data_IF_001606843144
#
_entry.id   IF_001606843144
#
_cell.length_a   1.000
_cell.length_b   1.000
_cell.length_c   1.000
_cell.angle_alpha   90.00
_cell.angle_beta   90.00
_cell.angle_gamma   90.00
#
_symmetry.space_group_name_H-M   'P 1'
#
loop_
_entity.id
_entity.type
_entity.pdbx_description
1 polymer ?
#
# COMPACT_ATOMS: atom_id res chain seq x y z
N UNK A 1 -2.75 -20.09 -8.41
CA UNK A 1 -2.14 -19.45 -9.44
C UNK A 1 -1.06 -18.61 -9.76
N UNK A 2 -0.06 -18.16 -10.59
CA UNK A 2 0.80 -17.85 -10.95
C UNK A 2 0.50 -16.46 -11.72
N UNK A 3 1.44 -15.34 -11.32
CA UNK A 3 0.79 -14.15 -12.29
C UNK A 3 1.06 -14.66 -13.54
N UNK A 4 1.81 -15.70 -14.85
CA UNK A 4 1.92 -16.12 -15.78
C UNK A 4 0.30 -17.12 -16.30
N UNK A 5 -0.20 -17.56 -15.49
CA UNK A 5 -1.35 -18.60 -15.62
C UNK A 5 -2.68 -17.64 -16.07
N UNK A 6 -2.55 -16.32 -15.17
CA UNK A 6 -3.72 -15.69 -14.97
C UNK A 6 -3.80 -14.70 -16.60
N UNK A 7 -2.47 -14.49 -16.74
CA UNK A 7 -2.07 -13.53 -17.86
C UNK A 7 -2.71 -14.57 -19.47
N UNK A 8 -2.19 -16.11 -19.21
CA UNK A 8 -2.66 -16.66 -20.55
C UNK A 8 -4.11 -17.09 -20.34
N UNK A 9 -5.24 -16.72 -19.15
CA UNK A 9 -6.39 -17.17 -19.12
C UNK A 9 -6.96 -15.95 -19.57
N UNK A 10 -6.13 -14.51 -19.36
CA UNK A 10 -6.92 -13.39 -19.83
C UNK A 10 -7.24 -13.23 -21.23
N UNK A 11 -6.11 -14.07 -21.16
CA UNK A 11 -5.81 -13.86 -23.11
C UNK A 11 -6.75 -14.17 -24.15
N UNK A 12 -7.20 -15.65 -23.33
CA UNK A 12 -7.94 -16.71 -24.53
C UNK A 12 -9.53 -15.84 -24.12
N UNK A 13 -10.22 -15.45 -22.73
CA UNK A 13 -11.15 -14.88 -22.29
C UNK A 13 -11.76 -13.57 -22.92
N UNK A 14 -10.81 -13.25 -23.28
CA UNK A 14 -11.14 -11.60 -23.41
C UNK A 14 -11.15 -11.50 -25.36
N UNK A 15 -10.75 -12.73 -26.21
CA UNK A 15 -11.27 -13.15 -27.33
C UNK A 15 -13.35 -13.29 -27.57
N UNK A 16 -13.22 -14.01 -26.58
CA UNK A 16 -15.04 -13.99 -26.55
C UNK A 16 -15.68 -13.11 -25.95
N UNK A 17 -15.12 -11.93 -25.59
CA UNK A 17 -16.26 -11.26 -24.51
C UNK A 17 -16.73 -9.68 -25.31
N UNK A 18 -17.76 -9.33 -25.16
CA UNK A 18 -18.31 -7.86 -26.24
C UNK A 18 -17.69 -6.85 -25.62
N UNK A 19 -17.95 -5.80 -26.48
CA UNK A 19 -17.41 -4.74 -25.80
C UNK A 19 -17.81 -3.84 -25.01
N UNK A 20 -18.72 -4.21 -24.31
CA UNK A 20 -19.72 -3.58 -23.22
C UNK A 20 -18.90 -3.81 -21.99
N UNK A 21 -18.15 -5.33 -22.00
CA UNK A 21 -17.13 -6.40 -21.03
C UNK A 21 -16.27 -5.32 -21.27
N UNK A 22 -15.12 -5.00 -22.72
CA UNK A 22 -14.08 -4.37 -22.24
C UNK A 22 -14.02 -3.10 -22.26
N UNK A 23 -14.96 -2.48 -22.46
CA UNK A 23 -15.34 -0.93 -21.61
C UNK A 23 -15.30 -1.21 -20.10
N UNK A 24 -15.92 -2.27 -19.87
CA UNK A 24 -16.10 -2.10 -18.11
C UNK A 24 -14.60 -2.52 -17.73
N UNK A 25 -14.18 -3.17 -18.25
CA UNK A 25 -12.20 -3.88 -17.82
C UNK A 25 -11.51 -2.83 -18.08
N UNK A 26 -11.28 -1.61 -19.14
CA UNK A 26 -10.53 -0.71 -19.57
C UNK A 26 -10.80 0.13 -18.28
N UNK A 27 -12.31 0.56 -17.72
CA UNK A 27 -12.90 1.82 -16.60
C UNK A 27 -12.03 1.11 -15.91
N UNK A 28 -12.22 -0.16 -14.97
CA UNK A 28 -11.54 -0.72 -13.86
C UNK A 28 -9.71 -1.00 -13.81
N UNK A 29 -8.94 -0.81 -15.06
CA UNK A 29 -7.91 -1.02 -15.52
C UNK A 29 -7.67 0.44 -15.50
N UNK A 30 -8.01 1.42 -15.65
CA UNK A 30 -7.87 3.07 -15.58
C UNK A 30 -8.17 3.16 -14.08
N UNK A 31 -9.06 2.99 -13.27
CA UNK A 31 -9.52 3.11 -12.19
C UNK A 31 -7.99 2.21 -11.13
N UNK A 32 -7.76 1.75 -11.28
CA UNK A 32 -6.62 0.95 -10.77
C UNK A 32 -5.21 1.69 -10.95
N UNK A 33 -4.64 1.90 -12.37
CA UNK A 33 -4.54 2.85 -12.61
C UNK A 33 -3.97 4.08 -12.71
N UNK A 34 -4.56 4.51 -12.62
CA UNK A 34 -5.18 5.85 -11.56
C UNK A 34 -4.86 5.89 -10.00
N UNK A 35 -3.77 6.00 -10.32
CA UNK A 35 -2.84 6.42 -9.04
C UNK A 35 -3.53 5.60 -7.60
N UNK A 36 -2.09 4.47 -7.17
CA UNK A 36 -1.20 4.97 -5.89
C UNK A 36 -1.49 6.27 -6.18
N UNK A 37 -1.97 7.30 -5.66
CA UNK A 37 -2.05 8.70 -5.65
C UNK A 37 -0.78 9.07 -4.26
N UNK A 38 -0.01 9.72 -4.67
CA UNK A 38 1.00 9.89 -3.49
C UNK A 38 0.74 10.95 -2.69
N UNK A 39 -0.52 10.56 -1.51
CA UNK A 39 -1.23 11.93 -0.98
C UNK A 39 -0.27 11.99 0.03
N UNK A 40 0.86 12.49 -0.12
CA UNK A 40 1.90 12.58 0.70
C UNK A 40 1.88 14.47 0.75
N UNK A 41 1.91 15.05 -0.33
CA UNK A 41 1.30 16.46 0.20
C UNK A 41 0.45 17.29 0.51
N UNK A 42 -0.57 16.20 0.15
CA UNK A 42 -1.61 16.25 0.90
C UNK A 42 -2.32 16.17 2.28
N UNK A 43 -1.67 15.55 2.95
CA UNK A 43 -1.66 15.16 4.37
C UNK A 43 -1.27 16.07 5.22
N UNK A 44 -1.57 16.59 6.59
CA UNK A 44 -0.92 17.91 7.25
C UNK A 44 0.57 17.65 7.37
N UNK A 45 1.62 18.91 6.76
CA UNK A 45 2.71 19.13 7.62
C UNK A 45 3.25 18.02 9.15
N UNK A 46 3.01 18.00 10.04
CA UNK A 46 3.05 17.31 11.08
C UNK A 46 3.14 15.70 10.93
N UNK A 47 1.96 15.19 10.06
CA UNK A 47 2.00 14.33 9.90
C UNK A 47 3.22 13.69 8.72
N UNK A 48 3.29 14.99 8.11
CA UNK A 48 4.72 14.21 6.73
C UNK A 48 5.66 14.38 7.65
N UNK A 49 6.31 15.47 8.35
CA UNK A 49 7.43 15.65 9.61
C UNK A 49 7.44 14.01 10.16
N UNK A 50 6.65 13.58 10.57
CA UNK A 50 6.52 12.26 11.26
C UNK A 50 6.66 10.71 10.59
N UNK A 51 6.43 11.11 9.07
CA UNK A 51 6.02 10.38 8.05
C UNK A 51 8.12 10.00 7.84
N UNK A 52 8.34 11.23 7.37
CA UNK A 52 9.81 11.42 6.75
C UNK A 52 11.43 11.08 8.15
N UNK A 53 10.55 11.30 9.37
CA UNK A 53 11.46 10.99 10.51
C UNK A 53 11.52 9.36 10.47
N UNK A 54 10.16 8.92 10.71
CA UNK A 54 10.45 7.51 10.83
C UNK A 54 11.43 6.75 9.58
N UNK A 55 10.64 7.18 8.18
CA UNK A 55 12.28 6.84 7.07
C UNK A 55 13.42 6.88 7.16
N UNK A 56 13.65 7.79 8.06
CA UNK A 56 15.12 7.93 8.33
C UNK A 56 15.63 7.44 9.49
N UNK A 57 14.62 7.28 10.56
CA UNK A 57 14.78 5.91 11.68
C UNK A 57 14.87 4.69 10.87
N UNK A 58 14.51 4.23 10.08
CA UNK A 58 14.27 2.93 9.45
C UNK A 58 16.30 3.04 8.84
N UNK A 59 16.17 3.67 8.36
CA UNK A 59 17.48 3.86 7.26
C UNK A 59 18.65 4.05 8.56
N UNK A 60 18.59 4.57 9.54
CA UNK A 60 19.51 4.34 10.59
C UNK A 60 19.32 3.06 11.71
N UNK A 61 18.74 2.19 11.08
CA UNK A 61 18.16 1.15 11.76
C UNK A 61 17.76 1.24 13.45
N UNK A 62 17.00 2.04 13.67
CA UNK A 62 16.44 2.45 14.60
C UNK A 62 14.59 1.86 14.21
N UNK A 63 14.82 0.95 14.52
CA UNK A 63 13.56 -0.14 14.43
C UNK A 63 13.23 -0.87 15.65
N UNK A 64 11.95 -0.62 16.20
CA UNK A 64 11.34 -1.19 17.63
C UNK A 64 10.24 -2.22 16.77
N UNK A 65 10.73 -3.22 17.51
CA UNK A 65 9.76 -4.80 17.70
C UNK A 65 8.54 -4.02 18.65
N UNK A 66 7.05 -4.67 18.43
CA UNK A 66 6.09 -4.16 19.00
C UNK A 66 5.76 -3.98 20.61
N UNK A 67 6.43 -5.37 20.54
CA UNK A 67 6.35 -6.00 21.72
C UNK A 67 7.71 -4.92 23.14
N UNK A 68 8.63 -4.90 22.03
CA UNK A 68 9.79 -3.65 23.03
C UNK A 68 9.13 -2.44 23.10
N UNK A 69 7.83 -1.63 22.32
CA UNK A 69 7.73 -0.56 22.53
C UNK A 69 6.37 -0.63 23.35
N UNK A 70 6.08 -1.18 23.61
CA UNK A 70 4.97 -1.89 24.44
C UNK A 70 5.37 -1.90 25.91
N UNK A 71 6.61 -2.72 25.91
CA UNK A 71 7.21 -3.20 27.20
C UNK A 71 7.57 -1.66 27.71
N UNK A 72 8.47 -0.97 27.03
CA UNK A 72 8.95 0.52 27.06
C UNK A 72 8.09 1.14 28.20
N UNK A 73 6.81 0.99 27.19
CA UNK A 73 5.88 2.25 27.70
C UNK A 73 5.04 1.73 29.21
N UNK A 74 4.86 0.71 29.09
CA UNK A 74 4.39 0.02 30.19
C UNK A 74 5.33 0.56 31.34
N UNK A 75 6.59 0.59 31.16
CA UNK A 75 7.71 0.80 32.07
C UNK A 75 8.00 2.06 32.53
N UNK A 76 7.47 2.80 31.30
CA UNK A 76 7.79 4.54 31.59
C UNK A 76 6.44 5.00 32.36
N UNK A 77 5.36 4.29 32.05
CA UNK A 77 4.23 5.35 32.51
C UNK A 77 3.37 4.33 33.63
N UNK A 78 4.04 3.26 33.95
CA UNK A 78 4.04 2.08 35.46
C UNK A 78 2.33 1.38 34.85
N UNK A 79 2.49 1.20 33.83
CA UNK A 79 0.89 0.55 33.54
C UNK A 79 1.19 -0.74 33.07
N UNK A 80 0.64 -1.60 34.55
CA UNK A 80 0.78 -2.58 34.97
C UNK A 80 -0.19 -3.41 34.05
#
# INVERSE_FOLDING_TARGET
>A
MGTIELRNKWKKEIVNVDERFLRLIDALHKSYMKEETDFFDEIPSDIQELLQKSREDIKKGKTYTHESILNEAKTKYNIS
#
